data_IF_935102138837
#
_entry.id   IF_935102138837
#
_cell.length_a   1.000
_cell.length_b   1.000
_cell.length_c   1.000
_cell.angle_alpha   90.00
_cell.angle_beta   90.00
_cell.angle_gamma   90.00
#
_symmetry.space_group_name_H-M   'P 1'
#
loop_
_entity.id
_entity.type
_entity.pdbx_description
1 polymer ?
#
# COMPACT_ATOMS: atom_id res chain seq x y z
N UNK A 1 30.60 46.93 -14.15
CA UNK A 1 31.92 46.61 -13.37
C UNK A 1 31.65 44.83 -12.94
N UNK A 2 31.93 44.19 -14.14
CA UNK A 2 32.18 42.61 -14.23
C UNK A 2 33.06 42.32 -12.99
N UNK A 3 33.84 41.47 -12.31
CA UNK A 3 33.46 40.04 -12.64
C UNK A 3 34.19 38.84 -11.02
N UNK A 4 33.96 37.81 -10.59
CA UNK A 4 34.70 36.98 -10.57
C UNK A 4 35.72 36.76 -9.32
N UNK A 5 35.00 35.62 -8.45
CA UNK A 5 35.43 34.03 -8.57
C UNK A 5 36.95 34.28 -7.45
N UNK A 6 37.27 33.35 -6.37
CA UNK A 6 37.47 32.12 -6.96
C UNK A 6 38.66 31.06 -5.65
N UNK A 7 38.35 30.18 -5.62
CA UNK A 7 39.15 28.92 -5.17
C UNK A 7 39.56 29.20 -3.60
N UNK A 8 39.69 28.27 -3.13
CA UNK A 8 40.68 27.85 -2.00
C UNK A 8 40.74 26.08 -2.08
N UNK A 9 41.45 25.31 -3.14
CA UNK A 9 42.76 25.06 -2.65
C UNK A 9 42.92 23.76 -1.55
N UNK A 10 43.52 22.87 -1.42
CA UNK A 10 43.81 21.87 -2.18
C UNK A 10 44.39 21.11 -1.31
N UNK A 11 44.52 18.96 -1.67
CA UNK A 11 45.74 18.62 -1.63
C UNK A 11 46.02 18.31 -0.30
N UNK A 12 45.52 17.42 0.50
CA UNK A 12 46.16 16.28 1.33
C UNK A 12 46.82 14.93 0.82
N UNK A 13 48.29 15.04 0.54
CA UNK A 13 48.67 13.64 0.42
C UNK A 13 49.99 13.40 1.97
N UNK A 14 50.14 12.26 1.95
CA UNK A 14 51.25 11.70 2.63
C UNK A 14 52.08 11.58 3.30
N UNK A 15 51.67 11.10 4.73
CA UNK A 15 52.87 10.62 5.86
C UNK A 15 52.05 9.05 5.88
N UNK A 16 53.24 8.50 5.52
CA UNK A 16 53.05 6.75 5.54
C UNK A 16 54.41 6.35 6.39
N UNK A 17 53.64 5.47 7.30
CA UNK A 17 54.08 4.01 8.22
C UNK A 17 55.46 4.16 9.09
N UNK A 18 55.24 3.56 10.47
CA UNK A 18 56.13 2.76 11.06
C UNK A 18 55.43 1.80 12.02
N UNK A 19 55.37 0.63 11.66
CA UNK A 19 55.37 -0.91 12.26
C UNK A 19 54.02 -1.00 13.59
N UNK A 20 53.41 -2.04 13.51
CA UNK A 20 52.94 -2.61 14.76
C UNK A 20 53.11 -4.24 13.88
N UNK A 21 53.91 -4.80 14.51
CA UNK A 21 54.09 -7.11 14.58
C UNK A 21 53.43 -7.07 15.94
N UNK A 22 52.45 -7.56 16.10
CA UNK A 22 52.07 -8.49 16.84
C UNK A 22 51.21 -9.15 16.92
N UNK A 23 50.56 -10.10 16.89
CA UNK A 23 50.13 -11.27 17.24
C UNK A 23 48.75 -11.08 17.29
N UNK A 24 47.83 -11.10 16.84
CA UNK A 24 46.42 -10.94 17.74
C UNK A 24 45.85 -12.44 17.00
N UNK A 25 45.54 -13.46 17.30
CA UNK A 25 44.67 -14.22 16.98
C UNK A 25 43.68 -14.09 16.15
N UNK A 26 43.12 -13.88 14.92
CA UNK A 26 42.07 -13.92 14.15
C UNK A 26 40.88 -14.21 15.19
N UNK A 27 40.48 -13.23 15.83
CA UNK A 27 38.80 -13.53 16.34
C UNK A 27 38.22 -13.27 15.14
N UNK A 28 37.60 -14.38 14.65
CA UNK A 28 36.56 -14.85 13.49
C UNK A 28 34.96 -14.18 14.68
N UNK A 29 34.91 -12.32 13.94
CA UNK A 29 33.79 -12.31 14.13
C UNK A 29 32.79 -13.50 14.50
N UNK A 30 31.90 -14.09 15.22
CA UNK A 30 30.76 -14.57 15.01
C UNK A 30 30.28 -14.10 14.49
N UNK A 31 29.59 -14.22 13.43
CA UNK A 31 28.20 -14.01 12.54
C UNK A 31 27.56 -13.50 13.72
N UNK A 32 26.77 -12.30 13.55
CA UNK A 32 26.16 -11.59 14.45
C UNK A 32 24.66 -12.54 14.34
N UNK A 33 24.33 -13.02 14.83
CA UNK A 33 23.03 -14.21 14.50
C UNK A 33 21.98 -12.63 13.94
N UNK A 34 21.43 -12.86 12.95
CA UNK A 34 20.57 -12.15 12.26
C UNK A 34 19.54 -11.66 12.62
N UNK A 35 19.28 -10.67 13.16
CA UNK A 35 18.16 -10.13 13.72
C UNK A 35 16.79 -10.97 13.93
N UNK A 36 16.74 -11.48 15.29
CA UNK A 36 15.13 -12.52 14.95
C UNK A 36 14.51 -12.27 13.92
N UNK A 37 14.55 -13.09 12.92
CA UNK A 37 13.00 -12.51 11.67
C UNK A 37 11.75 -12.58 12.66
N UNK A 38 11.18 -11.48 12.46
CA UNK A 38 10.29 -11.10 13.13
C UNK A 38 9.52 -11.99 12.34
N UNK A 39 8.67 -12.92 13.78
CA UNK A 39 7.38 -13.80 13.93
C UNK A 39 6.81 -13.30 12.45
N UNK A 40 6.24 -13.73 11.37
CA UNK A 40 5.70 -13.29 10.38
C UNK A 40 4.28 -13.32 11.47
N UNK A 41 3.41 -11.72 11.36
CA UNK A 41 2.28 -11.90 11.49
C UNK A 41 1.00 -12.67 11.01
N UNK A 42 0.62 -13.16 12.20
CA UNK A 42 -0.24 -13.92 11.68
C UNK A 42 -1.58 -12.93 10.86
N UNK A 43 -1.12 -12.83 9.22
CA UNK A 43 -1.86 -11.82 8.56
C UNK A 43 -3.05 -12.44 8.42
N UNK A 44 -3.93 -11.69 9.26
CA UNK A 44 -5.71 -12.23 8.82
C UNK A 44 -6.20 -11.61 7.95
N UNK A 45 -6.37 -12.74 7.30
CA UNK A 45 -7.20 -12.61 5.91
C UNK A 45 -8.23 -11.82 5.60
N UNK A 46 -8.01 -11.03 4.26
CA UNK A 46 -9.21 -10.25 3.70
C UNK A 46 -10.24 -11.23 3.73
N UNK A 47 -11.45 -10.25 4.51
CA UNK A 47 -12.55 -10.44 4.84
C UNK A 47 -13.53 -10.71 3.68
N UNK A 48 -14.03 -11.42 3.39
CA UNK A 48 -14.96 -12.78 2.67
C UNK A 48 -16.65 -12.93 3.08
N UNK A 49 -17.52 -13.39 2.04
CA UNK A 49 -18.63 -13.71 2.76
C UNK A 49 -18.57 -14.59 3.74
N UNK A 50 -17.83 -15.33 4.02
CA UNK A 50 -18.37 -15.71 5.43
C UNK A 50 -17.86 -15.21 6.56
N UNK A 51 -17.43 -13.87 6.42
CA UNK A 51 -17.20 -13.08 7.65
C UNK A 51 -18.12 -12.50 7.48
N UNK A 52 -18.56 -11.73 6.56
CA UNK A 52 -19.26 -10.20 6.55
C UNK A 52 -20.68 -10.76 6.77
N UNK A 53 -21.66 -11.86 7.07
CA UNK A 53 -22.93 -11.76 7.24
C UNK A 53 -22.23 -11.79 8.79
N UNK A 54 -21.90 -12.38 9.32
CA UNK A 54 -21.22 -12.59 11.08
C UNK A 54 -21.08 -11.15 11.88
N UNK A 55 -20.86 -10.46 10.50
CA UNK A 55 -20.26 -8.66 10.90
C UNK A 55 -21.45 -7.83 11.69
N UNK A 56 -21.05 -6.84 12.52
CA UNK A 56 -22.08 -6.16 13.01
C UNK A 56 -22.48 -4.89 11.46
N UNK A 57 -22.87 -4.34 11.20
CA UNK A 57 -22.93 -3.08 11.10
C UNK A 57 -22.48 -2.03 11.22
N UNK A 58 -21.64 -1.52 12.06
CA UNK A 58 -20.69 -0.90 12.49
C UNK A 58 -19.19 -1.26 12.05
N UNK A 59 -19.22 -2.69 12.08
CA UNK A 59 -17.90 -3.26 11.58
C UNK A 59 -17.59 -2.79 10.13
N UNK A 60 -19.06 -3.62 9.64
CA UNK A 60 -19.06 -3.56 8.19
C UNK A 60 -18.93 -1.89 7.57
N UNK A 61 -19.56 -1.12 8.41
CA UNK A 61 -19.16 0.38 7.81
C UNK A 61 -17.82 1.26 7.62
N UNK A 62 -17.36 0.47 9.49
CA UNK A 62 -15.41 0.80 9.45
C UNK A 62 -14.81 0.19 8.59
N UNK A 63 -14.92 -1.13 8.13
CA UNK A 63 -14.01 -1.49 7.18
C UNK A 63 -14.23 -1.12 5.70
N UNK A 64 -15.07 -0.25 5.53
CA UNK A 64 -15.52 0.38 4.06
C UNK A 64 -14.94 1.65 4.38
N UNK A 65 -15.23 2.29 5.63
CA UNK A 65 -14.58 3.87 5.55
C UNK A 65 -13.24 3.29 5.71
N UNK A 66 -12.97 2.16 5.91
CA UNK A 66 -10.83 2.09 5.86
C UNK A 66 -10.42 1.72 4.16
N UNK A 67 -11.22 1.09 3.65
CA UNK A 67 -11.06 1.03 2.09
C UNK A 67 -10.92 2.98 1.70
N UNK A 68 -11.94 3.16 1.60
CA UNK A 68 -12.17 4.75 1.08
C UNK A 68 -11.16 5.61 1.53
N UNK A 69 -10.80 5.43 3.33
CA UNK A 69 -9.91 6.63 3.65
C UNK A 69 -8.58 6.20 3.23
N UNK A 70 -8.02 4.69 3.06
CA UNK A 70 -7.10 4.50 1.91
C UNK A 70 -6.77 4.91 0.31
N UNK A 71 -8.11 4.81 -0.37
CA UNK A 71 -8.12 5.65 -1.12
C UNK A 71 -8.17 7.10 -1.57
N UNK A 72 -8.71 7.78 -0.54
CA UNK A 72 -8.48 8.95 -0.65
C UNK A 72 -6.67 9.30 -0.34
N UNK A 73 -6.01 8.65 0.66
CA UNK A 73 -4.88 8.87 0.60
C UNK A 73 -4.04 8.71 -0.83
N UNK A 74 -4.18 8.21 -1.20
CA UNK A 74 -3.55 7.51 -2.63
C UNK A 74 -3.55 8.89 -2.97
N UNK A 75 -5.21 9.13 -3.85
CA UNK A 75 -6.13 9.66 -4.48
C UNK A 75 -5.14 11.31 -3.80
N UNK A 76 -5.22 12.00 -3.03
CA UNK A 76 -4.29 13.18 -2.36
C UNK A 76 -2.61 13.19 -2.90
N UNK A 77 -2.20 11.82 -2.93
CA UNK A 77 -0.94 11.79 -3.23
C UNK A 77 -0.26 11.69 -4.78
N UNK A 78 -1.56 11.24 -5.61
CA UNK A 78 -1.52 11.15 -7.26
C UNK A 78 -2.55 11.84 -8.16
N UNK A 79 -3.55 12.30 -7.14
CA UNK A 79 -4.25 13.97 -8.37
C UNK A 79 -4.83 12.61 -8.97
N UNK A 80 -6.25 13.35 -9.59
CA UNK A 80 -6.93 13.12 -10.79
C UNK A 80 -6.26 12.65 -12.26
N UNK A 81 -4.98 12.50 -12.73
CA UNK A 81 -4.00 12.17 -13.79
C UNK A 81 -2.60 11.61 -13.20
N UNK A 82 -2.66 10.45 -12.31
CA UNK A 82 -1.79 9.55 -12.05
C UNK A 82 -0.97 9.92 -13.00
N UNK A 83 0.71 9.64 -12.86
CA UNK A 83 1.83 9.12 -13.84
C UNK A 83 2.24 8.43 -13.98
N UNK A 84 1.33 7.26 -12.66
CA UNK A 84 2.19 5.48 -12.84
C UNK A 84 0.14 4.95 -12.64
N UNK A 85 0.95 3.60 -12.39
CA UNK A 85 -0.30 3.08 -12.34
C UNK A 85 -0.91 2.95 -11.34
N UNK A 86 -2.48 3.39 -11.18
CA UNK A 86 -3.05 4.06 -9.73
C UNK A 86 -4.78 3.10 -10.26
N UNK A 87 -5.10 2.37 -9.47
CA UNK A 87 -6.27 2.51 -9.50
C UNK A 87 -6.92 3.08 -8.68
N UNK A 88 -6.56 3.83 -7.87
CA UNK A 88 -7.85 4.75 -7.28
C UNK A 88 -8.83 5.98 -8.06
N UNK A 89 -7.79 6.50 -9.40
CA UNK A 89 -8.44 7.29 -9.45
C UNK A 89 -9.98 6.90 -10.21
N UNK A 90 -10.05 5.54 -10.83
CA UNK A 90 -10.78 4.86 -11.05
C UNK A 90 -11.71 4.65 -10.30
N UNK A 91 -11.35 4.20 -8.92
CA UNK A 91 -12.37 3.71 -7.72
C UNK A 91 -12.92 5.21 -7.08
N UNK A 92 -11.95 5.94 -6.95
CA UNK A 92 -12.74 7.61 -6.69
C UNK A 92 -13.61 8.06 -7.39
N UNK A 93 -13.89 8.26 -9.04
CA UNK A 93 -14.73 8.69 -9.86
C UNK A 93 -16.02 7.50 -10.14
N UNK A 94 -15.64 6.10 -9.44
CA UNK A 94 -16.56 5.72 -9.88
C UNK A 94 -17.73 5.82 -8.29
N UNK A 95 -17.21 5.70 -7.45
CA UNK A 95 -18.10 5.91 -6.50
C UNK A 95 -18.15 7.02 -5.55
N UNK A 96 -18.41 8.32 -7.02
CA UNK A 96 -18.39 9.77 -6.55
C UNK A 96 -20.55 9.35 -6.39
N UNK A 97 -20.59 10.36 -5.62
CA UNK A 97 -21.86 10.07 -5.09
C UNK A 97 -23.11 9.05 -4.34
N UNK A 98 -21.78 7.64 -4.45
CA UNK A 98 -21.96 6.86 -3.89
C UNK A 98 -22.07 6.70 -1.83
N UNK A 99 -22.97 6.15 -1.30
CA UNK A 99 -22.96 6.56 0.32
C UNK A 99 -22.04 5.25 0.45
N UNK A 100 -21.62 5.45 1.88
CA UNK A 100 -21.21 4.07 2.61
C UNK A 100 -22.19 2.82 2.33
N UNK A 101 -23.04 3.34 2.47
CA UNK A 101 -24.35 2.52 2.55
C UNK A 101 -24.43 1.79 2.02
N UNK A 102 -24.79 1.97 0.66
CA UNK A 102 -25.21 1.45 -0.96
C UNK A 102 -24.25 0.77 -0.73
N UNK A 103 -22.96 0.95 -0.90
CA UNK A 103 -21.19 0.03 -0.84
C UNK A 103 -21.66 -1.14 -0.26
N UNK A 104 -22.43 -0.99 1.33
CA UNK A 104 -22.35 -2.04 2.33
C UNK A 104 -23.92 -2.78 1.45
N UNK A 105 -24.87 -2.24 0.63
CA UNK A 105 -25.74 -3.23 0.25
C UNK A 105 -25.91 -4.05 -0.66
N UNK A 106 -25.04 -2.90 -1.56
CA UNK A 106 -24.71 -4.17 -2.46
C UNK A 106 -23.61 -4.98 -2.30
N UNK A 107 -22.73 -5.21 -1.28
CA UNK A 107 -21.39 -6.03 -0.91
C UNK A 107 -22.68 -7.20 -0.11
N UNK A 108 -23.83 -7.01 0.55
CA UNK A 108 -24.85 -7.81 1.31
C UNK A 108 -25.41 -8.68 0.51
N UNK A 109 -26.08 -7.59 -1.00
CA UNK A 109 -26.93 -8.37 -1.91
C UNK A 109 -26.14 -9.45 -2.89
N UNK A 110 -24.51 -8.85 -3.56
CA UNK A 110 -23.90 -9.81 -3.67
C UNK A 110 -23.57 -10.90 -3.33
N UNK A 111 -23.45 -11.18 -1.63
CA UNK A 111 -23.36 -12.42 -1.07
C UNK A 111 -24.66 -13.21 -0.99
N UNK A 112 -25.41 -12.55 -0.69
CA UNK A 112 -26.95 -13.11 -0.88
C UNK A 112 -26.99 -13.87 -2.39
N UNK A 113 -27.10 -13.24 -3.54
CA UNK A 113 -26.78 -13.92 -4.68
C UNK A 113 -25.77 -14.95 -5.37
N UNK A 114 -25.04 -15.00 -4.05
CA UNK A 114 -23.68 -15.74 -4.64
C UNK A 114 -23.56 -16.78 -3.78
N UNK A 115 -23.93 -17.62 -2.94
CA UNK A 115 -23.80 -18.54 -2.13
C UNK A 115 -22.33 -19.60 -2.56
N UNK A 116 -21.78 -19.53 -3.41
CA UNK A 116 -20.73 -20.47 -4.15
C UNK A 116 -19.18 -19.59 -3.56
N UNK A 117 -19.79 -17.97 -4.05
CA UNK A 117 -18.60 -16.80 -4.34
C UNK A 117 -18.05 -16.18 -2.46
N UNK A 118 -18.33 -17.07 -1.00
CA UNK A 118 -17.88 -16.47 -0.32
C UNK A 118 -16.43 -16.45 0.15
N UNK A 119 -15.81 -17.17 -1.07
CA UNK A 119 -14.10 -17.14 -0.54
C UNK A 119 -13.63 -15.35 -1.09
N UNK A 120 -14.63 -14.92 -2.13
CA UNK A 120 -13.96 -13.51 -2.73
C UNK A 120 -13.96 -12.16 -1.62
N UNK A 121 -12.61 -11.98 -1.71
CA UNK A 121 -12.76 -10.59 -0.56
C UNK A 121 -13.69 -9.53 -1.01
N UNK A 122 -14.05 -9.00 0.24
CA UNK A 122 -15.25 -7.85 0.30
C UNK A 122 -14.60 -7.05 -0.73
N UNK A 123 -13.63 -6.18 -0.99
CA UNK A 123 -12.50 -5.21 -2.14
C UNK A 123 -13.05 -5.85 -3.34
N UNK A 124 -12.65 -6.95 -3.76
CA UNK A 124 -12.94 -7.25 -4.82
C UNK A 124 -14.53 -7.16 -5.14
N UNK A 125 -15.52 -7.74 -4.58
CA UNK A 125 -16.53 -7.03 -4.78
C UNK A 125 -16.85 -5.81 -5.06
N UNK A 126 -16.54 -4.91 -4.66
CA UNK A 126 -16.78 -3.59 -4.69
C UNK A 126 -16.48 -2.76 -5.96
N UNK A 127 -15.44 -3.63 -6.50
CA UNK A 127 -14.48 -3.55 -7.56
C UNK A 127 -15.41 -3.97 -8.74
N UNK A 128 -15.57 -5.29 -8.93
CA UNK A 128 -15.96 -5.81 -10.44
C UNK A 128 -17.68 -5.57 -10.07
N UNK A 129 -18.63 -5.23 -8.89
CA UNK A 129 -19.88 -5.09 -8.91
C UNK A 129 -19.85 -3.26 -9.23
N UNK A 130 -19.05 -2.69 -8.43
CA UNK A 130 -19.15 -0.99 -8.45
C UNK A 130 -18.67 -0.02 -9.11
N UNK A 131 -17.54 -0.93 -9.43
CA UNK A 131 -15.79 -0.08 -10.11
C UNK A 131 -16.12 -0.27 -11.34
N UNK A 132 -15.64 -1.61 -12.09
CA UNK A 132 -15.36 -1.72 -12.96
C UNK A 132 -16.25 -1.33 -14.51
N UNK A 133 -17.54 -1.58 -13.94
CA UNK A 133 -19.15 -1.44 -14.91
C UNK A 133 -18.65 0.09 -15.40
N UNK A 134 -18.39 0.91 -14.40
CA UNK A 134 -18.40 2.39 -14.78
C UNK A 134 -17.34 2.71 -15.23
N UNK A 135 -16.22 1.85 -15.14
CA UNK A 135 -14.92 2.66 -16.01
C UNK A 135 -15.21 1.85 -17.53
N UNK A 136 -16.02 1.06 -17.62
CA UNK A 136 -16.89 0.04 -18.96
C UNK A 136 -17.45 1.25 -19.94
N UNK A 137 -18.06 1.55 -19.14
CA UNK A 137 -19.52 2.85 -19.41
C UNK A 137 -19.23 4.15 -20.09
N UNK A 138 -17.55 4.31 -19.31
CA UNK A 138 -17.36 6.27 -20.05
C UNK A 138 -16.29 5.83 -20.80
N UNK A 139 -15.85 4.31 -21.25
CA UNK A 139 -14.99 4.39 -22.54
C UNK A 139 -15.61 4.26 -23.87
N UNK A 140 -17.26 4.17 -23.93
CA UNK A 140 -18.09 3.42 -25.06
C UNK A 140 -18.67 5.34 -25.28
N UNK A 141 -18.29 6.47 -24.35
CA UNK A 141 -19.34 7.63 -24.60
C UNK A 141 -17.84 8.15 -25.26
#
# INVERSE_FOLDING_TARGET
>A
MLILQRSMKALFSIGLAVSLVSWTPAYAAEPKAPPASAKPVKELPFPGGKEWPTATEREKMAYLLGILDMAMIEYQLTGPNPKHRSAVENLVESLDGVTLRQIMETVDAYYQANPDQQQRPIFEVIWFEMVQPKIAASKTK
#
